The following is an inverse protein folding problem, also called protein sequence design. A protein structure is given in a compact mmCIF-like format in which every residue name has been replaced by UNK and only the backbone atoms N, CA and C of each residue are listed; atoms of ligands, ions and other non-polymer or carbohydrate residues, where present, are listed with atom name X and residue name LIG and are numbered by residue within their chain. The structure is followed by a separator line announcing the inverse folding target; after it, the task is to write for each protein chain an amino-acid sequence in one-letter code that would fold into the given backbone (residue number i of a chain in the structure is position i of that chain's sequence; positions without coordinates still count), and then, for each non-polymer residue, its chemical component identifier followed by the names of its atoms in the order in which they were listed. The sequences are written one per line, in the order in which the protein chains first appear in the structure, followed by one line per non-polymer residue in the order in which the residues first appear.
data_IF_482418757003
#
_entry.id   IF_482418757003
#
_cell.length_a   1.000
_cell.length_b   1.000
_cell.length_c   1.000
_cell.angle_alpha   90.00
_cell.angle_beta   90.00
_cell.angle_gamma   90.00
#
_symmetry.space_group_name_H-M   'P 1'
#
loop_
_entity.id
_entity.type
_entity.pdbx_description
1 polymer ?
#
# COMPACT_ATOMS: atom_id res chain seq x y z
N UNK A 1 5.41 -13.96 20.05
CA UNK A 1 5.63 -14.54 18.39
C UNK A 1 7.35 -14.52 19.09
N UNK A 2 8.26 -15.60 18.37
CA UNK A 2 10.08 -15.85 18.54
C UNK A 2 10.03 -14.84 17.42
N UNK A 3 11.25 -14.20 18.37
CA UNK A 3 12.28 -13.30 17.90
C UNK A 3 12.84 -13.14 16.55
N UNK A 4 12.69 -14.72 15.83
CA UNK A 4 12.88 -15.05 14.71
C UNK A 4 11.90 -14.14 13.27
N UNK A 5 10.58 -14.70 14.08
CA UNK A 5 9.94 -14.31 12.91
C UNK A 5 10.06 -12.35 12.98
N UNK A 6 9.91 -11.45 13.88
CA UNK A 6 10.23 -10.24 14.22
C UNK A 6 11.58 -9.91 13.01
N UNK A 7 12.39 -10.67 13.27
CA UNK A 7 13.89 -10.19 12.28
C UNK A 7 13.71 -10.78 10.72
N UNK A 8 12.86 -11.79 10.59
CA UNK A 8 12.59 -12.37 9.15
C UNK A 8 11.40 -10.97 8.78
N UNK A 9 10.73 -10.39 9.13
CA UNK A 9 9.73 -9.27 8.92
C UNK A 9 10.71 -8.31 8.63
N UNK A 10 11.27 -7.86 9.86
CA UNK A 10 12.08 -6.59 9.37
C UNK A 10 13.27 -6.50 8.31
N UNK A 11 13.80 -8.12 7.90
CA UNK A 11 14.36 -7.85 7.09
C UNK A 11 13.37 -7.83 5.73
N UNK A 12 12.34 -8.77 5.42
CA UNK A 12 11.35 -8.24 4.34
C UNK A 12 11.33 -7.23 4.01
N UNK A 13 10.81 -5.81 5.19
CA UNK A 13 10.63 -4.81 4.91
C UNK A 13 11.89 -3.94 4.79
N UNK A 14 12.79 -4.34 4.48
CA UNK A 14 13.96 -3.24 4.87
C UNK A 14 15.02 -4.20 2.97
N UNK A 15 13.88 -5.12 2.61
CA UNK A 15 14.65 -5.49 1.19
C UNK A 15 13.58 -4.44 -0.06
N UNK A 16 14.80 -4.57 -0.62
CA UNK A 16 13.95 -3.58 -1.85
C UNK A 16 12.75 -4.38 -2.81
N UNK A 17 13.26 -5.52 -3.13
CA UNK A 17 12.52 -6.36 -3.86
C UNK A 17 10.92 -6.32 -3.58
N UNK A 18 10.70 -6.89 -2.59
CA UNK A 18 9.26 -6.79 -1.91
C UNK A 18 8.17 -5.57 -2.29
N UNK A 19 9.09 -4.13 -2.19
CA UNK A 19 8.44 -2.99 -2.55
C UNK A 19 8.47 -2.95 -4.04
N UNK A 20 9.60 -3.38 -4.61
CA UNK A 20 9.47 -2.93 -6.47
C UNK A 20 8.15 -4.13 -6.89
N UNK A 21 8.32 -4.96 -6.37
CA UNK A 21 7.14 -6.00 -6.59
C UNK A 21 5.86 -5.74 -6.98
N UNK A 22 5.66 -5.06 -5.36
CA UNK A 22 4.57 -5.05 -4.73
C UNK A 22 3.99 -3.27 -6.06
N UNK A 23 4.49 -2.24 -6.12
CA UNK A 23 4.51 -1.76 -6.98
C UNK A 23 3.96 -1.68 -8.09
N UNK A 24 5.32 -2.75 -8.93
CA UNK A 24 4.62 -3.11 -10.60
C UNK A 24 3.35 -4.00 -10.23
N UNK A 25 2.79 -4.90 -9.81
CA UNK A 25 1.55 -5.05 -9.42
C UNK A 25 0.48 -4.40 -9.63
N UNK A 26 1.04 -3.47 -8.72
CA UNK A 26 -0.34 -2.46 -8.31
C UNK A 26 -0.08 -1.57 -9.40
N UNK A 27 1.07 -1.11 -10.04
CA UNK A 27 0.91 -0.18 -11.17
C UNK A 27 0.00 -1.36 -12.43
N UNK A 28 0.23 -2.24 -12.55
CA UNK A 28 -0.21 -3.40 -13.48
C UNK A 28 -1.83 -3.10 -13.33
N UNK A 29 -1.95 -3.63 -11.65
CA UNK A 29 -3.57 -2.97 -11.55
C UNK A 29 -4.33 -1.74 -12.10
N UNK A 30 -3.83 -0.66 -12.00
CA UNK A 30 -4.16 0.59 -12.39
C UNK A 30 -4.07 0.61 -13.87
N UNK A 31 -3.11 0.10 -14.36
CA UNK A 31 -2.81 0.04 -16.29
C UNK A 31 -3.92 -0.90 -17.07
N UNK A 32 -4.74 -1.69 -16.55
CA UNK A 32 -5.80 -3.04 -16.44
C UNK A 32 -7.46 -1.78 -16.34
N UNK A 33 -7.10 -1.21 -15.44
CA UNK A 33 -8.82 -0.27 -15.27
C UNK A 33 -9.38 0.44 -16.53
N UNK A 34 -8.67 1.02 -17.47
CA UNK A 34 -9.38 1.44 -18.80
C UNK A 34 -9.28 0.58 -19.67
N UNK A 35 -10.32 1.10 -20.79
CA UNK A 35 -9.93 0.65 -22.43
C UNK A 35 -8.29 0.98 -22.88
N UNK A 36 -7.42 1.47 -22.38
CA UNK A 36 -6.40 2.12 -22.48
C UNK A 36 -5.08 2.22 -21.44
N UNK A 37 -4.13 1.63 -21.80
CA UNK A 37 -2.98 2.13 -20.52
C UNK A 37 -3.25 3.62 -20.23
N UNK A 38 -3.01 3.85 -18.75
CA UNK A 38 -3.10 5.36 -18.23
C UNK A 38 -1.78 5.09 -16.83
N UNK A 39 -0.77 5.88 -17.10
CA UNK A 39 -0.22 6.04 -15.94
C UNK A 39 -0.64 6.69 -14.90
N UNK A 40 -0.12 6.52 -13.62
CA UNK A 40 -0.19 6.90 -12.08
C UNK A 40 0.47 8.58 -12.73
N UNK A 41 -0.85 9.08 -12.05
CA UNK A 41 -0.04 10.58 -11.94
C UNK A 41 0.25 11.12 -10.38
N UNK A 42 1.57 11.16 -10.19
CA UNK A 42 2.46 11.90 -9.02
C UNK A 42 2.36 10.71 -7.85
N UNK A 43 3.47 10.85 -7.49
CA UNK A 43 4.14 9.98 -6.53
C UNK A 43 2.89 9.29 -5.31
N UNK A 44 2.73 10.68 -4.54
CA UNK A 44 1.71 11.06 -3.68
C UNK A 44 0.43 10.12 -4.11
N UNK A 45 0.10 9.88 -5.08
CA UNK A 45 -1.29 9.08 -5.47
C UNK A 45 -1.02 7.81 -5.43
N UNK A 46 0.52 7.51 -5.77
CA UNK A 46 0.82 5.81 -5.69
C UNK A 46 0.89 5.52 -4.43
N UNK A 47 1.81 6.59 -3.87
CA UNK A 47 2.40 6.11 -2.06
C UNK A 47 0.82 5.72 -1.46
N UNK A 48 0.11 6.07 -1.98
CA UNK A 48 -1.43 6.16 -0.98
C UNK A 48 -2.67 5.15 -1.94
N UNK A 49 -2.36 4.43 -2.85
CA UNK A 49 -2.90 3.14 -3.65
C UNK A 49 -2.03 2.28 -2.86
N UNK A 50 -0.72 1.99 -3.18
CA UNK A 50 0.37 1.08 -2.27
C UNK A 50 -0.14 0.93 -0.48
N UNK A 51 -0.37 1.93 -0.50
CA UNK A 51 -0.73 2.07 1.39
C UNK A 51 -1.67 1.14 1.76
N UNK A 52 -2.94 1.68 0.46
CA UNK A 52 -4.30 0.39 0.74
C UNK A 52 -3.86 -0.85 0.47
N UNK A 53 -3.06 -1.10 -0.59
CA UNK A 53 -2.61 -2.73 -0.89
C UNK A 53 -1.76 -2.80 0.33
N UNK A 54 -0.75 -2.40 1.04
CA UNK A 54 0.22 -3.01 1.99
C UNK A 54 -0.60 -3.49 3.29
N UNK A 55 -1.42 -2.26 3.71
CA UNK A 55 -2.08 -2.56 4.87
C UNK A 55 -3.87 -2.99 3.94
N UNK A 56 -4.38 -4.36 4.63
CA UNK A 56 -5.08 -4.94 3.79
C UNK A 56 -6.38 -4.63 4.83
N UNK A 57 -6.32 -3.94 6.02
CA UNK A 57 -7.45 -3.42 7.00
C UNK A 57 -7.62 -2.25 6.65
N UNK A 58 -6.97 -1.30 6.40
CA UNK A 58 -7.02 0.13 5.75
C UNK A 58 -8.09 -0.42 4.25
N UNK A 59 -7.65 -1.00 3.26
CA UNK A 59 -8.76 -1.41 2.42
C UNK A 59 -10.03 -1.94 2.66
N UNK A 60 -10.41 -2.56 3.36
CA UNK A 60 -11.45 -3.16 4.41
C UNK A 60 -12.26 -2.06 4.43
N UNK A 61 -11.74 -0.78 5.35
CA UNK A 61 -12.28 0.36 6.08
C UNK A 61 -12.53 0.99 4.59
N UNK A 62 -11.55 1.47 3.27
CA UNK A 62 -12.25 1.86 2.01
C UNK A 62 -13.51 1.40 1.31
N UNK A 63 -13.76 0.41 1.55
CA UNK A 63 -14.35 -0.45 0.39
C UNK A 63 -15.44 -0.10 1.53
N UNK A 64 -15.88 -0.14 2.91
CA UNK A 64 -16.96 0.06 3.95
C UNK A 64 -17.71 1.34 3.55
N UNK A 65 -16.36 2.59 3.69
CA UNK A 65 -16.64 3.54 3.10
C UNK A 65 -17.14 4.30 1.70
N UNK A 66 -17.02 3.19 1.01
CA UNK A 66 -17.70 3.39 -0.34
C UNK A 66 -18.66 2.62 -0.59
N UNK A 67 -19.39 2.28 0.64
CA UNK A 67 -20.34 1.29 0.65
C UNK A 67 -20.52 -0.59 -0.06
N UNK A 68 -19.22 -0.80 -0.34
CA UNK A 68 -18.71 -1.95 -0.63
C UNK A 68 -18.37 -3.22 0.09
N UNK A 69 -18.64 -4.43 -0.15
CA UNK A 69 -18.73 -5.42 0.57
C UNK A 69 -17.20 -5.43 1.29
N UNK A 70 -16.77 -5.69 2.71
CA UNK A 70 -15.02 -5.71 3.07
C UNK A 70 -15.29 -7.59 2.66
N UNK A 71 -16.03 -8.39 2.27
CA UNK A 71 -15.22 -9.87 2.26
C UNK A 71 -14.55 -10.06 1.18
N UNK A 72 -14.39 -9.26 -0.21
CA UNK A 72 -14.11 -9.44 -1.11
C UNK A 72 -12.17 -8.94 -1.26
N UNK A 73 -12.11 -8.74 0.17
CA UNK A 73 -10.58 -8.16 1.02
C UNK A 73 -9.99 -9.71 1.13
N UNK A 74 -10.67 -10.46 1.44
CA UNK A 74 -10.30 -12.02 2.08
C UNK A 74 -9.21 -11.94 3.06
N UNK A 75 -9.47 -11.14 3.78
CA UNK A 75 -8.85 -10.90 5.03
C UNK A 75 -8.62 -12.38 6.24
N UNK A 76 -7.42 -12.60 6.07
CA UNK A 76 -7.36 -13.92 7.19
C UNK A 76 -7.80 -13.16 8.93
N UNK A 77 -8.20 -14.10 10.16
CA UNK A 77 -7.67 -13.57 11.11
C UNK A 77 -6.72 -13.22 11.56
N UNK A 78 -5.67 -13.44 11.28
CA UNK A 78 -3.95 -13.39 11.54
C UNK A 78 -3.43 -12.20 10.90
N UNK A 79 -3.69 -11.96 9.96
CA UNK A 79 -3.73 -10.44 9.20
C UNK A 79 -4.14 -9.32 10.12
N UNK A 80 -5.69 -9.35 10.69
CA UNK A 80 -6.17 -8.17 11.50
C UNK A 80 -5.23 -8.18 13.13
N UNK A 81 -4.23 -9.15 13.13
CA UNK A 81 -3.41 -9.11 14.70
C UNK A 81 -2.27 -9.22 14.94
N UNK A 82 -1.58 -9.37 13.53
CA UNK A 82 -0.25 -9.53 13.29
C UNK A 82 0.47 -8.20 13.21
N UNK A 83 1.38 -7.59 13.84
CA UNK A 83 2.43 -6.48 14.06
C UNK A 83 2.90 -6.08 12.44
N UNK A 84 3.02 -7.19 11.64
CA UNK A 84 3.15 -6.99 9.94
C UNK A 84 2.49 -6.15 9.56
N UNK A 85 1.01 -6.61 9.77
CA UNK A 85 -0.28 -5.61 8.99
C UNK A 85 -0.44 -4.60 9.73
N UNK A 86 -0.22 -4.26 10.87
CA UNK A 86 0.15 -2.64 11.79
C UNK A 86 0.89 -1.91 11.13
N UNK A 87 -0.01 -0.78 10.13
CA UNK A 87 1.01 0.15 10.47
C UNK A 87 1.32 0.88 11.34
N UNK A 88 2.97 0.63 11.50
CA UNK A 88 4.26 1.29 12.65
C UNK A 88 4.60 2.57 11.29
N UNK A 89 4.00 4.00 12.25
CA UNK A 89 4.08 5.45 12.01
C UNK A 89 5.83 5.55 11.80
N UNK A 90 6.66 5.02 12.17
CA UNK A 90 8.37 4.98 12.65
C UNK A 90 8.99 4.47 11.06
N UNK A 91 7.86 3.72 10.24
CA UNK A 91 8.61 3.42 9.10
C UNK A 91 7.94 3.61 7.80
N UNK A 92 6.51 3.65 7.94
CA UNK A 92 5.78 3.90 6.95
C UNK A 92 5.29 5.29 6.73
N UNK A 93 5.50 6.25 6.61
CA UNK A 93 4.78 8.00 6.31
C UNK A 93 4.35 7.84 4.90
N UNK A 94 3.15 8.27 4.97
CA UNK A 94 2.33 8.29 3.51
C UNK A 94 3.20 9.28 2.27
N UNK A 95 4.33 9.43 2.62
CA UNK A 95 5.27 10.82 2.45
C UNK A 95 6.60 10.08 2.30
N UNK A 96 6.92 8.57 2.45
CA UNK A 96 8.13 7.87 2.31
C UNK A 96 8.64 8.46 0.63
N UNK A 97 10.47 8.91 1.08
CA UNK A 97 11.03 9.57 0.66
C UNK A 97 11.94 7.99 -0.24
N UNK A 98 11.59 6.65 0.51
CA UNK A 98 12.04 5.73 -0.77
C UNK A 98 10.84 5.45 -1.94
N UNK A 99 10.22 6.22 -2.01
CA UNK A 99 9.46 5.77 -3.14
C UNK A 99 9.96 6.61 -5.09
N UNK A 100 10.67 7.55 -4.34
CA UNK A 100 11.23 8.26 -5.50
C UNK A 100 13.02 6.71 -5.40
N UNK A 101 13.56 6.54 -4.66
CA UNK A 101 14.16 5.24 -4.72
C UNK A 101 14.15 3.86 -5.07
N UNK A 102 12.80 4.00 -5.18
CA UNK A 102 12.14 2.82 -5.76
C UNK A 102 11.88 2.54 -7.15
N UNK A 103 10.85 3.92 -7.81
CA UNK A 103 10.62 4.21 -8.91
C UNK A 103 11.97 4.56 -10.08
N UNK A 104 12.74 4.87 -9.15
CA UNK A 104 14.58 4.81 -10.02
C UNK A 104 15.16 3.80 -10.39
N UNK A 105 14.82 2.80 -9.33
CA UNK A 105 14.90 1.24 -9.17
C UNK A 105 14.03 0.22 -10.38
N UNK A 106 13.48 0.48 -10.52
CA UNK A 106 12.35 0.09 -11.73
C UNK A 106 12.76 1.00 -12.96
N UNK A 107 12.57 2.17 -12.83
CA UNK A 107 13.05 2.65 -14.55
C UNK A 107 14.13 2.17 -14.91
N UNK A 108 15.40 2.54 -14.05
CA UNK A 108 17.34 1.73 -14.48
C UNK A 108 16.91 0.41 -14.84
N UNK A 109 16.20 -0.94 -14.09
CA UNK A 109 15.61 -1.71 -15.06
C UNK A 109 14.81 -2.02 -16.01
N UNK A 110 14.30 -0.28 -16.67
CA UNK A 110 13.30 -0.81 -17.85
C UNK A 110 12.24 -1.43 -17.52
N UNK A 111 11.61 -0.99 -16.68
CA UNK A 111 10.20 -1.69 -15.82
C UNK A 111 9.28 -0.60 -16.06
N UNK A 112 9.88 0.81 -15.55
CA UNK A 112 8.74 1.72 -15.59
C UNK A 112 9.32 3.09 -16.72
N UNK A 113 8.12 3.23 -17.36
CA UNK A 113 8.24 5.05 -17.76
C UNK A 113 8.14 6.05 -16.62
N UNK A 114 9.14 7.17 -16.52
CA UNK A 114 8.94 8.25 -15.43
C UNK A 114 8.65 9.57 -17.07
N UNK A 115 7.78 9.88 -17.04
CA UNK A 115 7.52 11.14 -17.82
C UNK A 115 7.37 12.71 -16.78
N UNK A 116 7.47 13.95 -17.03
CA UNK A 116 6.67 14.81 -16.70
C UNK A 116 5.89 15.34 -17.69
N UNK A 117 4.77 15.78 -17.34
CA UNK A 117 3.24 16.12 -17.65
C UNK A 117 2.87 17.66 -16.71
N UNK A 118 3.03 18.59 -17.50
CA UNK A 118 3.27 19.82 -16.32
C UNK A 118 4.31 20.04 -15.41
N UNK A 119 3.37 19.96 -13.86
CA UNK A 119 4.23 19.54 -12.81
C UNK A 119 3.87 18.47 -12.30
N UNK A 120 3.44 17.73 -13.06
CA UNK A 120 3.19 16.06 -12.40
C UNK A 120 3.83 15.26 -13.05
N UNK A 121 4.59 14.10 -12.17
CA UNK A 121 5.40 12.82 -12.63
C UNK A 121 4.06 11.87 -12.97
N UNK A 122 4.22 11.29 -14.32
CA UNK A 122 3.52 10.74 -14.77
C UNK A 122 4.48 9.02 -14.69
N UNK A 123 3.66 7.91 -13.99
CA UNK A 123 4.25 6.70 -13.95
C UNK A 123 3.24 5.94 -14.42
N UNK A 124 4.22 5.11 -16.04
CA UNK A 124 3.37 4.12 -16.50
C UNK A 124 4.44 3.10 -16.62
N UNK A 125 3.47 1.55 -17.18
CA UNK A 125 4.92 0.71 -17.51
C UNK A 125 5.42 0.26 -18.87
N UNK A 126 6.26 -0.07 -18.72
CA UNK A 126 7.01 -0.70 -20.22
C UNK A 126 6.09 -2.10 -19.99
N UNK A 127 6.58 -2.42 -21.79
CA UNK A 127 6.25 -4.11 -21.98
C UNK A 127 6.98 -4.57 -21.01
N UNK A 128 8.08 -4.56 -20.65
CA UNK A 128 8.79 -5.74 -19.71
C UNK A 128 8.23 -5.71 -18.31
N UNK A 129 7.64 -4.29 -18.26
CA UNK A 129 7.27 -4.14 -16.90
C UNK A 129 5.77 -5.14 -16.32
N UNK A 130 5.02 -4.45 -17.61
CA UNK A 130 3.78 -5.35 -17.81
C UNK A 130 3.93 -6.94 -17.79
N UNK A 131 5.00 -7.38 -18.44
CA UNK A 131 5.08 -8.50 -18.75
C UNK A 131 5.39 -9.58 -17.25
N UNK A 132 6.88 -8.73 -16.46
CA UNK A 132 7.27 -8.74 -15.10
C UNK A 132 5.81 -8.85 -14.24
N UNK A 133 5.25 -8.00 -14.04
CA UNK A 133 3.68 -7.89 -12.95
C UNK A 133 2.98 -8.64 -13.56
N UNK A 134 2.76 -9.19 -14.87
CA UNK A 134 1.89 -10.11 -15.06
C UNK A 134 1.99 -11.69 -14.35
N UNK A 135 3.50 -11.91 -14.49
CA UNK A 135 4.40 -13.04 -13.89
C UNK A 135 4.13 -13.38 -12.71
N UNK A 136 4.32 -11.98 -11.80
CA UNK A 136 4.09 -11.92 -10.38
C UNK A 136 2.73 -12.22 -10.07
N UNK A 137 1.51 -11.70 -10.63
CA UNK A 137 0.30 -12.00 -10.68
C UNK A 137 -0.42 -12.84 -10.19
N UNK A 138 0.32 -14.30 -11.73
CA UNK A 138 -0.18 -15.65 -11.74
C UNK A 138 0.28 -16.31 -10.87
N UNK A 139 1.74 -16.43 -9.59
CA UNK A 139 2.18 -16.70 -9.02
C UNK A 139 1.11 -17.15 -7.61
N UNK A 140 0.98 -18.20 -7.11
CA UNK A 140 0.17 -18.68 -6.11
C UNK A 140 0.46 -17.68 -4.62
N UNK A 141 1.44 -17.47 -4.74
CA UNK A 141 2.36 -16.58 -3.79
C UNK A 141 1.90 -14.95 -3.75
N UNK A 142 1.22 -14.70 -4.47
CA UNK A 142 1.08 -13.00 -4.68
C UNK A 142 -0.76 -12.59 -5.49
N UNK A 143 -1.16 -13.68 -4.89
CA UNK A 143 -2.26 -13.47 -5.23
C UNK A 143 -3.41 -13.17 -5.09
N UNK A 144 -3.18 -13.06 -3.48
CA UNK A 144 -4.07 -12.53 -2.85
C UNK A 144 -3.86 -10.64 -2.68
N UNK A 145 -2.74 -10.50 -3.20
CA UNK A 145 -1.98 -9.34 -3.75
C UNK A 145 -2.54 -8.60 -4.89
N UNK A 146 -2.10 -9.44 -5.89
CA UNK A 146 -3.15 -8.82 -7.40
C UNK A 146 -4.55 -8.56 -7.02
N UNK A 147 -5.51 -9.31 -6.56
CA UNK A 147 -6.84 -9.22 -6.13
C UNK A 147 -7.08 -8.01 -5.62
N UNK A 148 -6.15 -8.09 -4.50
CA UNK A 148 -6.50 -6.68 -3.46
C UNK A 148 -6.29 -5.21 -4.03
N UNK A 149 -4.98 -5.61 -5.06
CA UNK A 149 -4.44 -4.25 -6.18
C UNK A 149 -5.29 -4.31 -7.16
N UNK A 150 -6.41 -5.20 -7.52
CA UNK A 150 -7.50 -4.83 -8.57
C UNK A 150 -8.46 -4.38 -7.44
N UNK A 151 -8.92 -4.48 -6.20
CA UNK A 151 -9.90 -3.73 -5.15
C UNK A 151 -9.48 -2.33 -4.95
N UNK A 152 -8.28 -2.03 -4.25
CA UNK A 152 -7.64 -0.67 -4.78
C UNK A 152 -7.83 0.08 -5.28
N UNK A 153 -7.62 -0.19 -6.77
CA UNK A 153 -7.91 0.56 -8.14
C UNK A 153 -9.19 0.52 -8.29
N UNK A 154 -10.10 -0.49 -8.36
CA UNK A 154 -11.64 0.00 -8.53
C UNK A 154 -12.32 0.64 -7.60
N UNK A 155 -11.42 1.31 -6.34
CA UNK A 155 -12.24 1.39 -5.12
C UNK A 155 -11.66 3.37 -5.16
N UNK A 156 -10.58 3.61 -5.25
CA UNK A 156 -10.10 4.91 -4.95
C UNK A 156 -9.44 5.48 -6.42
N UNK A 157 -9.16 4.50 -7.15
CA UNK A 157 -8.36 4.94 -8.59
C UNK A 157 -8.10 5.88 -9.10
N UNK A 158 -9.58 6.29 -9.31
CA UNK A 158 -10.16 7.28 -10.08
C UNK A 158 -10.45 8.71 -8.87
N UNK A 159 -10.13 8.64 -8.13
CA UNK A 159 -9.70 10.18 -6.66
C UNK A 159 -8.17 10.64 -7.55
N UNK A 160 -8.17 11.65 -7.40
CA UNK A 160 -7.23 12.79 -7.55
C UNK A 160 -6.44 12.37 -6.41
N UNK A 161 -5.07 13.12 -6.38
CA UNK A 161 -4.02 12.57 -5.93
C UNK A 161 -4.11 13.40 -4.44
N UNK A 162 -5.38 14.81 -4.20
CA UNK A 162 -5.72 15.31 -3.00
C UNK A 162 -7.06 14.45 -2.61
N UNK A 163 -7.78 14.38 -3.05
CA UNK A 163 -8.83 13.80 -2.73
C UNK A 163 -8.89 11.74 -2.24
N UNK A 164 -8.07 11.59 -2.99
CA UNK A 164 -7.60 10.40 -2.15
C UNK A 164 -6.73 10.33 -1.15
N UNK A 165 -6.08 11.53 -0.96
CA UNK A 165 -4.92 12.09 0.43
C UNK A 165 -6.35 12.38 0.93
N UNK A 166 -7.34 13.07 0.86
CA UNK A 166 -8.51 13.68 2.51
C UNK A 166 -9.04 12.55 2.53
N UNK A 167 -9.32 11.68 1.75
CA UNK A 167 -10.46 10.20 1.78
C UNK A 167 -9.37 8.92 2.80
N UNK A 168 -7.98 8.82 2.85
CA UNK A 168 -7.27 8.42 3.16
C UNK A 168 -7.12 8.86 4.89
N UNK A 169 -7.42 10.03 5.01
CA UNK A 169 -7.63 10.42 6.48
C UNK A 169 -9.04 10.54 7.05
N UNK A 170 -10.06 10.24 6.29
CA UNK A 170 -11.01 10.23 6.67
C UNK A 170 -11.60 8.81 6.83
N UNK A 171 -10.84 7.78 6.68
CA UNK A 171 -10.65 5.72 6.56
C UNK A 171 -9.98 5.85 8.13
N UNK A 172 -8.68 6.25 8.10
CA UNK A 172 -7.84 6.47 8.99
C UNK A 172 -7.10 7.52 9.76
N UNK A 173 -8.36 7.91 10.69
CA UNK A 173 -8.02 9.49 10.99
C UNK A 173 -7.16 9.16 12.31
N UNK A 174 -6.73 7.85 12.96
CA UNK A 174 -5.52 7.35 13.79
C UNK A 174 -4.23 8.32 12.60
N UNK A 175 -3.89 8.52 11.49
CA UNK A 175 -2.76 8.68 10.74
C UNK A 175 -2.56 10.33 11.39
N UNK A 176 -3.90 11.09 11.33
CA UNK A 176 -4.29 12.20 11.69
C UNK A 176 -3.86 12.76 13.36
N UNK A 177 -2.44 12.91 13.75
CA UNK A 177 -2.20 13.27 15.55
C UNK A 177 -1.12 12.64 16.16
N UNK A 178 -0.60 11.67 15.28
CA UNK A 178 0.26 10.33 15.72
C UNK A 178 1.66 10.91 16.11
N UNK A 179 1.95 11.23 17.46
CA UNK A 179 3.37 11.99 17.52
C UNK A 179 4.62 10.76 16.82
N UNK A 180 5.61 10.94 16.09
CA UNK A 180 6.42 10.25 15.83
C UNK A 180 6.80 8.77 16.61
N UNK A 181 6.92 7.59 16.03
CA UNK A 181 6.73 6.54 17.15
C UNK A 181 5.00 5.42 17.52
N UNK A 182 4.15 6.41 17.26
CA UNK A 182 3.25 5.78 17.94
C UNK A 182 2.51 4.65 16.83
N UNK A 183 1.78 3.21 16.87
CA UNK A 183 0.73 2.05 16.60
C UNK A 183 -0.50 3.12 15.96
N UNK A 184 -1.00 2.73 15.54
CA UNK A 184 -2.48 3.32 14.86
C UNK A 184 -3.24 1.89 15.96
N UNK A 185 -4.11 2.60 16.46
CA UNK A 185 -4.49 1.56 17.22
C UNK A 185 -4.25 1.29 19.33
N UNK A 186 -3.45 1.73 19.23
CA UNK A 186 -2.70 1.96 20.67
C UNK A 186 -3.41 1.86 21.83
N UNK A 187 -4.13 3.09 21.99
CA UNK A 187 -4.97 3.91 22.90
C UNK A 187 -6.22 2.81 23.76
N UNK A 188 -6.52 2.02 23.50
CA UNK A 188 -6.95 0.76 24.32
C UNK A 188 -6.68 -0.26 25.63
N UNK A 189 -5.91 -0.41 25.64
CA UNK A 189 -4.77 -0.99 26.55
C UNK A 189 -4.25 -0.74 27.96
N UNK A 190 -4.38 0.21 27.89
CA UNK A 190 -3.86 1.33 29.51
C UNK A 190 -4.87 1.60 30.48
N UNK A 191 -5.61 0.94 30.88
CA UNK A 191 -6.25 1.38 32.19
C UNK A 191 -7.04 -0.08 32.76
N UNK A 192 -5.80 -0.86 33.20
CA UNK A 192 -5.91 -2.20 34.32
C UNK A 192 -4.55 -2.81 34.92
N UNK A 193 -3.92 -1.90 35.34
CA UNK A 193 -3.50 -2.45 36.51
C UNK A 193 -2.21 -0.79 36.88
N UNK A 194 -2.46 -0.94 38.28
CA UNK A 194 -2.37 -0.24 39.28
C UNK A 194 -3.18 0.78 40.19
N UNK A 195 -3.56 0.02 41.34
CA UNK A 195 -3.57 0.30 42.39
C UNK A 195 -3.75 -0.95 44.04
N UNK A 196 -2.63 -1.78 44.05
CA UNK A 196 -2.56 -2.46 45.27
C UNK A 196 -1.76 -1.90 46.25
N UNK A 197 -1.75 -1.13 47.01
CA UNK A 197 -0.73 -0.89 47.68
C UNK A 197 -1.67 -0.25 48.94
#
# INVERSE_FOLDING_TARGET
MSLGVLKAAARAENTDGLHLMRLLVLLRCADKRGRTPKPVEGITKLAKLDFLLRYPVYLERALVARGKSPDAVHLSPRERTTVETRMIRFRYGPWDGRYRRWLSLLSARGLVTLSLSGRKIEIGLTDAGRAVADDFAQRPLFADLAERGTLVVKTVGDMSAMKLKDFVYEIVPEITGMKWGQEIGAENGAALDGDQS
#
